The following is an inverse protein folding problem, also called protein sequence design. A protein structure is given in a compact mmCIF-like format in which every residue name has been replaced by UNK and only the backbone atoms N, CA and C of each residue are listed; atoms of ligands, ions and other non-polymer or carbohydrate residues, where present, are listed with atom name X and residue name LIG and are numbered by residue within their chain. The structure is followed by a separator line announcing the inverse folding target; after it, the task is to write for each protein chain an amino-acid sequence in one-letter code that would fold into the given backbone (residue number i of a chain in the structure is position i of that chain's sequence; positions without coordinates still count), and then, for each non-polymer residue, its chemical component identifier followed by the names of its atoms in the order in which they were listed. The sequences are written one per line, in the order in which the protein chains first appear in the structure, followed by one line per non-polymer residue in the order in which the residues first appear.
data_IF_343535510839
#
_entry.id   IF_343535510839
#
_cell.length_a   1.000
_cell.length_b   1.000
_cell.length_c   1.000
_cell.angle_alpha   90.00
_cell.angle_beta   90.00
_cell.angle_gamma   90.00
#
_symmetry.space_group_name_H-M   'P 1'
#
loop_
_entity.id
_entity.type
_entity.pdbx_description
1 polymer ?
#
# COMPACT_ATOMS: atom_id res chain seq x y z
N UNK A 1 -21.32 -12.11 29.96
CA UNK A 1 -19.63 -11.50 30.31
C UNK A 1 -19.21 -10.36 29.67
N UNK A 2 -19.12 -10.94 28.40
CA UNK A 2 -18.47 -10.19 27.45
C UNK A 2 -18.77 -8.44 27.60
N UNK A 3 -20.08 -8.23 27.37
CA UNK A 3 -20.65 -6.63 27.82
C UNK A 3 -20.53 -6.11 28.98
N UNK A 4 -20.62 -7.05 30.50
CA UNK A 4 -20.38 -6.86 31.53
C UNK A 4 -19.30 -6.30 31.59
N UNK A 5 -17.59 -6.84 31.12
CA UNK A 5 -16.71 -6.76 30.88
C UNK A 5 -16.57 -4.75 30.32
N UNK A 6 -17.18 -4.92 29.15
CA UNK A 6 -17.33 -3.51 28.75
C UNK A 6 -18.18 -2.53 29.92
N UNK A 7 -19.47 -2.72 30.06
CA UNK A 7 -19.46 -1.64 31.37
C UNK A 7 -19.10 -2.03 32.46
N UNK A 8 -18.19 -2.54 33.06
CA UNK A 8 -17.76 -2.11 33.99
C UNK A 8 -16.27 -1.67 33.53
N UNK A 9 -15.29 -2.30 32.47
CA UNK A 9 -13.80 -1.57 32.92
C UNK A 9 -13.64 -0.85 31.40
N UNK A 10 -14.92 -0.09 30.83
CA UNK A 10 -14.40 0.58 29.40
C UNK A 10 -14.27 2.05 29.69
N UNK A 11 -14.20 2.39 30.83
CA UNK A 11 -14.01 3.61 31.68
C UNK A 11 -12.17 3.79 32.00
N UNK A 12 -11.46 2.04 31.89
CA UNK A 12 -10.19 2.34 31.82
C UNK A 12 -9.44 2.41 30.78
N UNK A 13 -9.94 2.12 29.53
CA UNK A 13 -9.85 2.38 28.26
C UNK A 13 -10.24 1.19 27.25
N UNK A 14 -10.76 1.07 25.60
CA UNK A 14 -10.63 0.07 25.36
C UNK A 14 -9.78 -0.09 24.13
N UNK A 15 -9.08 -0.97 23.60
CA UNK A 15 -7.89 -1.31 22.72
C UNK A 15 -8.98 -2.07 21.75
N UNK A 16 -8.67 -1.68 20.34
CA UNK A 16 -9.63 -2.06 19.57
C UNK A 16 -8.42 -2.75 18.25
N UNK A 17 -8.09 -3.94 18.36
CA UNK A 17 -7.20 -4.33 17.29
C UNK A 17 -8.09 -5.30 16.28
N UNK A 18 -7.79 -4.84 14.87
CA UNK A 18 -8.18 -5.13 13.75
C UNK A 18 -6.72 -6.27 12.83
N UNK A 19 -7.76 -7.42 12.69
CA UNK A 19 -6.34 -8.41 12.16
C UNK A 19 -6.55 -8.10 10.36
N UNK A 20 -6.43 -6.43 10.12
CA UNK A 20 -6.49 -6.12 8.62
C UNK A 20 -5.40 -7.01 7.51
N UNK A 21 -5.51 -7.78 6.79
CA UNK A 21 -4.49 -8.44 5.66
C UNK A 21 -3.39 -9.23 6.38
N UNK A 22 -3.89 -9.85 7.91
CA UNK A 22 -3.06 -10.77 8.65
C UNK A 22 -3.24 -12.21 7.90
N UNK A 23 -4.47 -12.52 7.35
CA UNK A 23 -4.37 -13.96 6.83
C UNK A 23 -5.01 -13.94 5.33
N UNK A 24 -4.24 -15.06 5.23
CA UNK A 24 -4.88 -15.80 3.52
C UNK A 24 -5.84 -15.10 3.49
N UNK A 25 -7.12 -15.16 3.98
CA UNK A 25 -8.53 -15.75 4.00
C UNK A 25 -9.23 -13.83 4.07
N UNK A 26 -10.38 -13.47 3.36
CA UNK A 26 -11.09 -12.64 2.83
C UNK A 26 -11.55 -12.61 4.56
N UNK A 27 -11.02 -12.91 5.67
CA UNK A 27 -11.69 -12.36 6.77
C UNK A 27 -11.54 -11.00 7.39
N UNK A 28 -12.68 -10.28 7.79
CA UNK A 28 -12.26 -9.41 8.88
C UNK A 28 -12.40 -9.33 9.78
N UNK A 29 -11.47 -9.30 11.16
CA UNK A 29 -11.81 -9.59 12.57
C UNK A 29 -11.08 -8.21 13.10
N UNK A 30 -12.21 -7.70 13.71
CA UNK A 30 -12.13 -7.27 14.98
C UNK A 30 -12.14 -7.81 16.37
N UNK A 31 -11.22 -7.37 17.11
CA UNK A 31 -11.20 -8.12 18.79
C UNK A 31 -11.05 -6.62 19.34
N UNK A 32 -12.27 -6.71 20.50
CA UNK A 32 -12.20 -5.53 21.41
C UNK A 32 -11.76 -6.42 22.46
N UNK A 33 -11.10 -5.20 23.44
CA UNK A 33 -10.45 -5.91 24.59
C UNK A 33 -10.77 -4.37 25.89
N UNK A 34 -10.86 -4.63 27.13
CA UNK A 34 -10.88 -3.88 28.34
C UNK A 34 -9.79 -4.10 29.47
N UNK A 35 -9.13 -3.26 29.68
CA UNK A 35 -8.19 -3.32 31.11
C UNK A 35 -9.10 -3.75 32.25
N UNK A 36 -8.70 -4.63 33.01
CA UNK A 36 -9.00 -4.85 34.34
C UNK A 36 -8.55 -4.34 35.10
N UNK A 37 -8.75 -4.05 36.62
CA UNK A 37 -7.92 -3.64 37.91
C UNK A 37 -7.13 -4.28 37.58
N UNK A 38 -6.49 -5.10 37.10
CA UNK A 38 -4.98 -5.63 37.68
C UNK A 38 -4.06 -5.11 35.93
N UNK A 39 -4.88 -4.15 35.02
CA UNK A 39 -3.88 -3.93 34.10
C UNK A 39 -4.17 -5.55 32.82
N UNK A 40 -4.92 -6.05 33.17
CA UNK A 40 -4.67 -7.63 32.37
C UNK A 40 -6.19 -7.02 31.35
N UNK A 41 -5.48 -7.58 29.86
CA UNK A 41 -6.56 -7.35 28.81
C UNK A 41 -7.46 -8.68 28.81
N UNK A 42 -8.82 -8.20 29.00
CA UNK A 42 -10.17 -9.06 28.77
C UNK A 42 -11.02 -8.99 27.74
N UNK A 43 -11.13 -9.99 26.86
CA UNK A 43 -11.90 -9.92 25.71
C UNK A 43 -13.09 -9.58 25.63
N UNK A 44 -13.15 -8.28 25.75
CA UNK A 44 -15.08 -7.77 25.95
C UNK A 44 -15.79 -7.67 24.74
N UNK A 45 -15.10 -8.09 23.45
CA UNK A 45 -16.56 -8.31 22.37
C UNK A 45 -16.03 -8.98 21.53
N UNK A 46 -16.31 -10.54 21.04
CA UNK A 46 -16.51 -10.66 19.89
C UNK A 46 -17.92 -10.21 18.95
N UNK A 47 -17.97 -9.80 18.25
CA UNK A 47 -19.32 -9.57 17.60
C UNK A 47 -19.63 -10.04 16.82
N UNK A 48 -20.23 -11.05 16.24
CA UNK A 48 -20.54 -12.06 15.31
C UNK A 48 -21.44 -10.88 14.29
N UNK A 49 -21.49 -9.62 14.02
CA UNK A 49 -22.15 -8.96 13.18
C UNK A 49 -20.72 -8.35 12.82
N UNK A 50 -19.36 -7.75 13.20
CA UNK A 50 -18.55 -7.13 12.30
C UNK A 50 -17.25 -8.19 11.87
N UNK A 51 -17.44 -9.38 12.36
CA UNK A 51 -16.87 -10.06 11.23
C UNK A 51 -17.87 -10.93 9.72
N UNK A 52 -17.98 -10.31 8.92
CA UNK A 52 -18.88 -10.29 7.73
C UNK A 52 -19.16 -12.16 7.54
N UNK A 53 -18.51 -13.09 8.67
CA UNK A 53 -19.42 -14.46 8.32
C UNK A 53 -18.62 -14.55 10.04
N UNK A 54 -20.16 -15.03 10.86
CA UNK A 54 -20.02 -16.19 12.43
C UNK A 54 -19.73 -17.29 11.91
N UNK A 55 -18.70 -18.11 11.52
CA UNK A 55 -19.01 -19.28 11.39
C UNK A 55 -19.15 -20.12 13.14
N UNK A 56 -20.25 -20.46 13.50
CA UNK A 56 -20.42 -21.84 14.45
C UNK A 56 -19.31 -22.60 14.40
N UNK A 57 -17.83 -22.99 15.35
CA UNK A 57 -17.13 -24.37 14.86
C UNK A 57 -15.77 -23.74 14.73
N UNK A 58 -15.21 -22.58 14.67
CA UNK A 58 -13.80 -22.24 14.21
C UNK A 58 -12.70 -22.96 15.57
N UNK A 59 -11.93 -23.83 15.16
CA UNK A 59 -11.14 -24.41 15.99
C UNK A 59 -10.00 -23.95 16.74
N UNK A 60 -9.90 -22.57 16.21
CA UNK A 60 -8.61 -21.85 16.87
C UNK A 60 -8.74 -20.57 17.60
N UNK A 61 -8.40 -20.51 18.67
CA UNK A 61 -8.50 -19.91 19.80
C UNK A 61 -7.68 -18.66 19.45
N UNK A 62 -8.10 -17.24 19.01
CA UNK A 62 -7.36 -16.11 18.50
C UNK A 62 -6.53 -15.29 19.27
N UNK A 63 -5.88 -15.85 20.35
CA UNK A 63 -5.17 -15.59 21.79
C UNK A 63 -4.12 -15.69 21.30
N UNK A 64 -4.19 -16.90 20.10
CA UNK A 64 -2.50 -17.26 19.98
C UNK A 64 -2.14 -16.29 18.90
N UNK A 65 -2.85 -15.86 18.37
CA UNK A 65 -1.99 -14.36 17.19
C UNK A 65 -1.42 -13.45 17.55
N UNK A 66 -2.69 -12.97 18.58
CA UNK A 66 -1.99 -11.95 19.57
C UNK A 66 -0.89 -11.63 20.22
N UNK A 67 -0.77 -13.12 20.78
CA UNK A 67 0.67 -13.54 21.19
C UNK A 67 1.30 -13.16 20.59
N UNK A 68 1.68 -14.25 19.59
CA UNK A 68 2.68 -14.71 18.55
C UNK A 68 2.62 -13.38 17.94
N UNK A 69 1.92 -11.82 17.79
CA UNK A 69 2.00 -10.98 17.16
C UNK A 69 2.89 -9.96 18.44
N UNK A 70 2.40 -9.81 19.48
CA UNK A 70 3.13 -9.03 20.50
C UNK A 70 4.50 -9.84 21.05
N UNK A 71 4.91 -11.08 21.16
CA UNK A 71 5.93 -11.43 21.13
C UNK A 71 7.01 -11.38 19.93
N UNK A 72 6.67 -11.27 18.59
CA UNK A 72 7.44 -10.89 17.53
C UNK A 72 7.83 -9.39 18.26
N UNK A 73 6.53 -8.64 17.93
CA UNK A 73 7.15 -7.31 18.02
C UNK A 73 8.07 -6.77 19.52
N UNK A 74 7.89 -7.90 20.29
CA UNK A 74 9.13 -7.82 21.67
C UNK A 74 10.25 -8.24 21.27
N UNK A 75 10.24 -9.15 20.71
CA UNK A 75 12.01 -9.81 19.93
C UNK A 75 12.08 -9.56 19.08
N UNK A 76 11.79 -8.90 18.05
CA UNK A 76 12.25 -8.49 16.74
C UNK A 76 12.67 -6.97 16.74
N UNK A 77 11.85 -6.10 17.30
CA UNK A 77 11.95 -4.80 16.87
C UNK A 77 12.38 -3.80 18.82
N UNK A 78 12.06 -4.71 19.34
CA UNK A 78 12.18 -3.88 20.84
C UNK A 78 13.37 -4.48 21.65
N UNK A 79 13.85 -5.72 20.89
CA UNK A 79 15.12 -6.38 21.57
C UNK A 79 15.00 -6.70 23.29
N UNK A 80 13.86 -6.54 23.42
CA UNK A 80 13.32 -7.28 24.82
C UNK A 80 13.33 -6.47 25.77
N UNK A 81 13.43 -5.04 25.13
CA UNK A 81 13.45 -3.92 26.48
C UNK A 81 11.90 -3.48 26.44
N UNK A 82 11.16 -3.52 27.95
CA UNK A 82 10.30 -3.70 28.24
C UNK A 82 9.57 -2.70 28.82
N UNK A 83 10.54 -1.08 28.18
CA UNK A 83 9.75 -0.26 28.89
C UNK A 83 9.71 1.11 28.05
N UNK A 84 9.31 0.87 26.10
CA UNK A 84 9.29 1.68 25.30
C UNK A 84 8.12 1.15 25.19
N UNK A 85 7.48 2.78 25.32
CA UNK A 85 5.73 2.82 24.91
C UNK A 85 5.44 2.98 24.07
N UNK A 86 4.11 1.44 23.50
CA UNK A 86 3.92 0.97 22.34
C UNK A 86 3.67 2.40 21.38
N UNK A 87 2.59 3.13 21.81
CA UNK A 87 2.32 4.81 21.43
C UNK A 87 3.33 5.27 20.32
N UNK A 88 4.94 5.02 20.18
CA UNK A 88 5.71 5.52 19.76
C UNK A 88 5.98 4.21 18.66
N UNK A 89 5.67 3.17 19.24
CA UNK A 89 5.85 2.17 17.96
C UNK A 89 4.95 2.15 16.96
N UNK A 90 3.91 2.63 17.75
CA UNK A 90 2.67 2.52 16.89
C UNK A 90 2.37 3.49 15.87
N UNK A 91 3.25 4.58 16.33
CA UNK A 91 3.09 6.08 15.23
C UNK A 91 3.80 5.89 14.07
N UNK A 92 5.28 4.98 14.11
CA UNK A 92 6.25 4.48 13.42
C UNK A 92 5.86 3.35 12.87
N UNK A 93 5.55 2.65 13.14
CA UNK A 93 4.41 1.80 12.49
C UNK A 93 3.70 1.67 11.39
N UNK A 94 2.40 2.76 11.99
CA UNK A 94 1.89 2.97 10.70
C UNK A 94 2.50 3.77 9.64
N UNK A 95 2.99 4.75 9.81
CA UNK A 95 3.58 5.04 8.70
C UNK A 95 4.18 4.00 7.95
N UNK A 96 5.36 3.40 8.59
CA UNK A 96 5.99 2.82 7.47
C UNK A 96 5.78 1.40 7.13
N UNK A 97 4.59 0.78 7.74
CA UNK A 97 3.71 0.01 7.01
C UNK A 97 3.40 0.22 5.43
N UNK A 98 2.88 1.51 5.47
CA UNK A 98 2.11 1.90 4.72
C UNK A 98 2.94 2.23 3.37
N UNK A 99 4.31 2.54 4.08
CA UNK A 99 5.71 2.95 2.68
C UNK A 99 6.15 1.40 2.54
N UNK A 100 5.99 0.22 2.98
CA UNK A 100 6.77 -0.95 2.78
C UNK A 100 5.53 -1.77 2.37
N UNK A 101 3.73 -1.45 2.30
CA UNK A 101 3.31 -2.26 1.50
C UNK A 101 2.76 -1.75 0.11
N UNK A 102 3.10 -0.36 0.05
CA UNK A 102 3.27 0.26 -1.17
C UNK A 102 3.59 -0.46 -2.36
N UNK A 103 5.44 -1.00 -2.20
CA UNK A 103 5.78 -1.65 -3.52
C UNK A 103 5.15 -2.88 -3.46
N UNK A 104 4.45 -3.65 -2.56
CA UNK A 104 4.10 -4.71 -2.66
C UNK A 104 2.79 -4.98 -3.35
N UNK A 105 1.84 -3.73 -3.15
CA UNK A 105 0.47 -3.06 -4.08
C UNK A 105 0.76 -3.67 -5.53
N UNK A 106 1.89 -2.44 -6.13
CA UNK A 106 2.49 -2.18 -7.21
C UNK A 106 3.00 -3.33 -7.56
N UNK A 107 3.62 -4.26 -7.03
CA UNK A 107 4.19 -5.55 -7.92
C UNK A 107 3.17 -6.43 -7.83
N UNK A 108 2.00 -6.71 -6.83
CA UNK A 108 0.63 -7.36 -7.36
C UNK A 108 -0.27 -6.82 -8.31
N UNK A 109 0.16 -5.59 -8.60
CA UNK A 109 -1.34 -5.25 -9.55
C UNK A 109 -0.33 -5.53 -10.60
N UNK A 110 1.23 -5.07 -10.75
CA UNK A 110 1.99 -5.47 -11.83
C UNK A 110 1.40 -6.96 -12.27
N UNK A 111 1.88 -7.86 -11.23
CA UNK A 111 1.63 -9.14 -12.10
C UNK A 111 0.29 -9.42 -12.70
N UNK A 112 -0.90 -8.86 -12.09
CA UNK A 112 -2.42 -9.10 -12.45
C UNK A 112 -2.28 -8.79 -13.67
N UNK A 113 -1.88 -7.47 -13.95
CA UNK A 113 -2.01 -6.94 -15.43
C UNK A 113 -0.98 -8.01 -16.06
N UNK A 114 0.16 -8.17 -16.12
CA UNK A 114 0.73 -9.31 -17.26
C UNK A 114 0.20 -10.79 -16.76
N UNK A 115 -0.90 -11.36 -16.01
CA UNK A 115 -1.32 -12.34 -16.39
C UNK A 115 -2.54 -11.92 -17.12
N UNK A 116 -3.36 -10.89 -16.53
CA UNK A 116 -4.12 -10.52 -17.58
C UNK A 116 -4.30 -10.59 -19.42
N UNK A 117 -3.13 -9.79 -19.64
CA UNK A 117 -2.61 -10.00 -20.72
C UNK A 117 -2.22 -10.79 -21.54
N UNK A 118 -1.63 -11.92 -21.00
CA UNK A 118 -1.13 -13.52 -21.06
C UNK A 118 -2.48 -14.02 -21.22
N UNK A 119 -3.31 -13.86 -20.80
CA UNK A 119 -4.72 -15.04 -20.57
C UNK A 119 -5.57 -14.21 -21.45
N UNK A 120 -5.89 -13.48 -21.80
CA UNK A 120 -7.10 -12.30 -22.61
C UNK A 120 -6.42 -11.99 -23.70
N UNK A 121 -5.31 -11.60 -24.19
CA UNK A 121 -4.30 -10.97 -25.81
C UNK A 121 -5.60 -11.81 -26.74
N UNK A 122 -4.89 -13.33 -26.70
CA UNK A 122 -5.54 -14.13 -27.50
C UNK A 122 -7.20 -14.74 -27.09
N UNK A 123 -7.91 -13.86 -26.35
CA UNK A 123 -9.20 -14.67 -25.80
C UNK A 123 -10.10 -14.02 -25.80
N UNK A 124 -10.43 -12.74 -26.68
CA UNK A 124 -10.61 -11.52 -26.33
C UNK A 124 -12.56 -11.32 -25.94
N UNK A 125 -12.81 -12.81 -26.52
CA UNK A 125 -14.49 -13.77 -26.95
C UNK A 125 -14.92 -13.88 -25.62
N UNK A 126 -13.74 -13.87 -24.16
CA UNK A 126 -14.11 -14.42 -23.54
C UNK A 126 -14.21 -13.12 -21.98
N UNK A 127 -14.67 -12.01 -22.82
CA UNK A 127 -15.08 -11.07 -21.77
C UNK A 127 -16.44 -10.24 -22.65
N UNK A 128 -17.38 -10.36 -21.94
CA UNK A 128 -18.66 -10.09 -22.25
C UNK A 128 -19.65 -8.63 -22.11
N UNK A 129 -19.42 -7.99 -22.94
CA UNK A 129 -19.90 -7.16 -22.08
C UNK A 129 -21.72 -6.92 -21.49
N UNK A 130 -22.08 -6.66 -20.67
CA UNK A 130 -23.33 -6.77 -19.82
C UNK A 130 -24.16 -5.32 -19.98
N UNK A 131 -23.56 -4.47 -19.76
CA UNK A 131 -24.03 -3.16 -19.72
C UNK A 131 -23.11 -2.14 -19.47
N UNK A 132 -23.45 -0.75 -19.92
CA UNK A 132 -22.71 0.53 -19.88
C UNK A 132 -21.70 0.55 -18.13
N UNK A 133 -20.34 0.08 -18.83
CA UNK A 133 -19.38 0.27 -17.79
C UNK A 133 -19.09 -1.24 -16.96
N UNK A 134 -20.35 -2.19 -17.54
CA UNK A 134 -20.02 -3.78 -17.20
C UNK A 134 -19.64 -5.55 -17.89
N UNK A 135 -19.24 -5.70 -17.16
CA UNK A 135 -18.51 -6.77 -18.37
C UNK A 135 -18.65 -8.22 -17.21
N UNK A 136 -19.05 -9.44 -17.75
CA UNK A 136 -18.84 -10.94 -17.31
C UNK A 136 -17.58 -11.62 -18.22
N UNK A 137 -16.85 -11.72 -17.01
CA UNK A 137 -15.47 -12.66 -17.75
C UNK A 137 -15.76 -14.59 -17.10
N UNK A 138 -15.21 -15.25 -17.89
CA UNK A 138 -15.24 -16.25 -17.68
C UNK A 138 -13.92 -17.19 -17.40
N UNK A 139 -13.67 -17.76 -16.54
CA UNK A 139 -12.18 -18.18 -16.94
C UNK A 139 -12.55 -20.02 -16.76
N UNK A 140 -13.21 -20.50 -16.43
CA UNK A 140 -13.64 -21.48 -17.08
C UNK A 140 -15.29 -21.42 -17.46
N UNK A 141 -15.84 -22.46 -18.35
CA UNK A 141 -17.15 -22.28 -18.40
C UNK A 141 -18.24 -22.15 -16.78
N UNK A 142 -17.63 -22.33 -15.84
CA UNK A 142 -18.52 -22.70 -14.83
C UNK A 142 -18.38 -21.55 -13.80
N UNK A 143 -17.11 -20.93 -14.10
CA UNK A 143 -16.83 -19.65 -12.87
C UNK A 143 -16.58 -17.98 -14.11
N UNK A 144 -18.05 -17.70 -13.39
CA UNK A 144 -18.28 -16.32 -14.18
C UNK A 144 -18.19 -15.12 -13.07
N UNK A 145 -17.41 -14.73 -13.47
CA UNK A 145 -16.71 -13.40 -12.45
C UNK A 145 -17.23 -11.78 -13.16
N UNK A 146 -18.07 -11.16 -12.54
CA UNK A 146 -18.66 -9.66 -12.75
C UNK A 146 -17.62 -8.32 -12.33
N UNK A 147 -17.32 -7.28 -13.91
CA UNK A 147 -16.53 -6.58 -13.37
C UNK A 147 -17.15 -5.35 -13.71
N UNK A 148 -16.90 -4.18 -12.81
CA UNK A 148 -17.92 -2.66 -13.05
C UNK A 148 -16.91 -1.89 -12.92
N UNK A 149 -16.70 -0.49 -13.87
CA UNK A 149 -15.88 0.31 -13.73
C UNK A 149 -17.10 1.61 -13.25
N UNK A 150 -16.34 2.49 -12.08
CA UNK A 150 -17.22 3.39 -11.02
C UNK A 150 -16.80 4.54 -11.30
N UNK A 151 -16.54 5.08 -12.18
CA UNK A 151 -16.17 6.37 -12.97
C UNK A 151 -15.47 7.02 -12.30
N UNK A 152 -14.04 6.54 -12.20
CA UNK A 152 -12.96 7.00 -11.81
C UNK A 152 -12.43 6.53 -10.38
N UNK A 153 -11.84 7.48 -9.33
CA UNK A 153 -10.90 7.21 -8.27
C UNK A 153 -10.41 8.40 -7.70
N UNK A 154 -10.67 8.69 -6.09
CA UNK A 154 -10.09 9.58 -5.64
C UNK A 154 -8.98 9.45 -4.25
N UNK A 155 -8.19 9.19 -5.30
CA UNK A 155 -7.08 8.64 -4.74
C UNK A 155 -6.18 9.82 -4.97
N UNK A 156 -5.59 10.33 -3.94
CA UNK A 156 -4.58 11.55 -3.70
C UNK A 156 -3.05 11.17 -4.51
N UNK A 157 -2.70 12.57 -5.19
CA UNK A 157 -1.49 12.61 -6.30
C UNK A 157 -0.30 11.48 -5.60
N UNK A 158 -0.38 12.03 -3.87
CA UNK A 158 0.57 11.35 -3.22
C UNK A 158 0.27 9.33 -2.85
N UNK A 159 -0.99 8.99 -2.99
CA UNK A 159 -1.41 7.78 -3.37
C UNK A 159 -1.37 7.07 -4.12
N UNK A 160 -1.82 7.81 -5.25
CA UNK A 160 -1.93 7.37 -6.80
C UNK A 160 -0.83 6.17 -7.08
N UNK A 161 0.44 6.43 -6.98
CA UNK A 161 1.33 6.12 -7.25
C UNK A 161 1.43 4.21 -6.37
N UNK A 162 0.79 3.98 -5.41
CA UNK A 162 0.52 2.98 -4.62
C UNK A 162 -0.43 1.82 -5.26
N UNK A 163 -1.59 2.41 -5.55
CA UNK A 163 -2.82 1.67 -5.86
C UNK A 163 -2.98 1.58 -7.60
N UNK A 164 -2.02 2.29 -8.50
CA UNK A 164 -2.57 2.55 -9.97
C UNK A 164 -1.66 1.48 -10.30
N UNK A 165 -1.87 0.71 -11.69
CA UNK A 165 -0.78 0.06 -12.43
C UNK A 165 -0.11 0.91 -12.92
N UNK A 166 1.40 0.92 -12.88
CA UNK A 166 2.27 1.83 -13.56
C UNK A 166 2.02 1.52 -15.13
N UNK A 167 1.55 0.34 -15.63
CA UNK A 167 1.84 0.41 -17.29
C UNK A 167 0.18 0.66 -18.21
N UNK A 168 -0.82 0.92 -16.93
CA UNK A 168 -2.35 1.03 -17.41
C UNK A 168 -3.44 1.71 -16.57
N UNK A 169 -2.94 2.34 -15.32
CA UNK A 169 -3.63 3.89 -14.80
C UNK A 169 -4.99 2.95 -14.13
N UNK A 170 -4.95 1.50 -14.37
CA UNK A 170 -5.91 1.02 -13.53
C UNK A 170 -5.86 1.07 -12.20
N UNK A 171 -6.68 1.65 -11.70
CA UNK A 171 -7.09 1.93 -9.87
C UNK A 171 -7.75 0.49 -9.31
N UNK A 172 -7.49 -0.12 -7.85
CA UNK A 172 -8.11 -1.08 -7.83
C UNK A 172 -9.25 -0.56 -7.05
N UNK A 173 -9.72 0.48 -6.47
CA UNK A 173 -10.92 1.34 -6.25
C UNK A 173 -11.63 2.13 -7.35
N UNK A 174 -11.40 2.02 -8.49
CA UNK A 174 -12.27 2.32 -9.84
C UNK A 174 -12.89 2.08 -10.27
N UNK A 175 -12.72 0.41 -10.03
CA UNK A 175 -13.27 -0.77 -10.39
C UNK A 175 -13.81 -1.72 -9.18
N UNK A 176 -14.61 -2.75 -9.57
CA UNK A 176 -15.24 -3.23 -8.39
C UNK A 176 -15.07 -5.05 -9.01
N UNK A 177 -15.16 -6.00 -8.91
CA UNK A 177 -14.88 -7.12 -9.38
C UNK A 177 -15.54 -8.35 -7.92
N UNK A 178 -16.09 -9.42 -8.69
CA UNK A 178 -16.74 -11.06 -7.77
C UNK A 178 -15.66 -12.01 -7.53
N UNK A 179 -14.62 -11.70 -7.89
CA UNK A 179 -13.42 -13.16 -7.42
C UNK A 179 -12.93 -12.65 -6.60
N UNK A 180 -12.28 -14.14 -5.68
CA UNK A 180 -11.60 -13.82 -4.86
C UNK A 180 -10.30 -12.96 -4.39
N UNK A 181 -10.35 -12.89 -5.65
CA UNK A 181 -8.55 -12.10 -5.98
C UNK A 181 -8.72 -10.40 -5.45
N UNK A 182 -10.19 -10.13 -5.47
CA UNK A 182 -10.53 -8.72 -5.39
C UNK A 182 -10.17 -8.41 -3.71
N UNK A 183 -8.80 -7.93 -3.73
CA UNK A 183 -8.15 -7.22 -2.26
C UNK A 183 -8.21 -5.52 -2.37
N UNK A 184 -8.29 -5.48 -1.47
CA UNK A 184 -7.56 -3.62 -1.29
C UNK A 184 -6.79 -3.32 -2.10
N UNK A 185 -6.67 -2.53 -2.58
CA UNK A 185 -5.58 -1.93 -2.80
C UNK A 185 -4.59 -2.31 -4.23
N UNK A 186 -5.20 -3.44 -4.00
CA UNK A 186 -4.89 -3.84 -5.35
C UNK A 186 -5.82 -4.48 -6.49
N UNK A 187 -5.68 -4.22 -7.89
CA UNK A 187 -6.08 -4.79 -8.83
C UNK A 187 -6.51 -5.89 -9.47
N UNK A 188 -7.14 -6.88 -9.15
CA UNK A 188 -7.05 -8.58 -9.98
C UNK A 188 -7.28 -8.17 -11.44
N UNK A 189 -6.63 -9.50 -12.07
CA UNK A 189 -6.69 -9.61 -13.39
C UNK A 189 -7.97 -9.38 -14.13
N UNK A 190 -8.98 -9.55 -13.97
CA UNK A 190 -10.13 -9.43 -14.34
C UNK A 190 -10.72 -7.68 -14.50
N UNK A 191 -9.96 -6.86 -13.62
CA UNK A 191 -10.18 -5.88 -13.85
C UNK A 191 -9.39 -5.29 -15.13
N UNK A 192 -8.35 -5.95 -15.06
CA UNK A 192 -6.89 -5.75 -16.24
C UNK A 192 -7.56 -6.14 -17.42
N UNK A 193 -8.02 -7.10 -17.44
CA UNK A 193 -8.79 -7.45 -18.62
C UNK A 193 -9.84 -6.73 -18.96
N UNK A 194 -10.99 -6.45 -18.40
CA UNK A 194 -11.76 -5.16 -18.64
C UNK A 194 -11.33 -4.15 -19.13
N UNK A 195 -10.48 -3.84 -18.30
CA UNK A 195 -10.07 -2.47 -19.23
C UNK A 195 -9.42 -2.59 -20.46
N UNK A 196 -8.22 -3.39 -20.33
CA UNK A 196 -7.51 -3.78 -22.00
C UNK A 196 -8.87 -4.30 -23.30
N UNK A 197 -9.32 -5.12 -22.59
CA UNK A 197 -10.39 -5.88 -24.30
C UNK A 197 -11.94 -6.10 -23.77
N UNK A 198 -12.19 -5.27 -22.94
CA UNK A 198 -13.67 -5.02 -22.99
C UNK A 198 -14.32 -3.21 -22.74
N UNK A 199 -13.04 -2.46 -22.98
CA UNK A 199 -13.72 -1.05 -23.12
C UNK A 199 -14.11 -0.69 -24.42
N UNK A 200 -13.55 -1.30 -25.38
CA UNK A 200 -13.69 -0.96 -26.93
C UNK A 200 -15.29 -1.45 -27.02
N UNK A 201 -15.54 -2.81 -26.32
CA UNK A 201 -16.81 -3.35 -26.66
C UNK A 201 -18.40 -2.37 -26.05
N UNK A 202 -17.35 -2.11 -25.33
CA UNK A 202 -18.47 -1.22 -24.92
C UNK A 202 -18.96 0.12 -25.06
N UNK A 203 -18.06 0.85 -25.59
CA UNK A 203 -18.11 2.25 -26.62
C UNK A 203 -18.11 1.78 -27.99
N UNK A 204 -18.97 1.09 -28.38
CA UNK A 204 -19.42 1.08 -29.69
C UNK A 204 -20.71 2.42 -29.20
N UNK A 205 -21.00 3.93 -30.03
CA UNK A 205 -22.11 4.37 -29.79
C UNK A 205 -22.81 3.39 -30.48
N UNK A 206 -23.99 3.41 -30.72
CA UNK A 206 -25.19 3.30 -31.21
C UNK A 206 -25.04 4.03 -32.07
N UNK A 207 -24.29 4.32 -33.21
CA UNK A 207 -24.64 5.97 -34.22
C UNK A 207 -25.64 5.16 -34.87
N UNK A 208 -26.33 5.83 -34.47
CA UNK A 208 -28.17 6.24 -34.52
C UNK A 208 -27.85 7.10 -35.36
N UNK A 209 -27.83 6.65 -36.98
CA UNK A 209 -27.13 8.04 -38.12
C UNK A 209 -28.23 8.58 -38.39
N UNK A 210 -29.17 9.30 -37.24
CA UNK A 210 -29.95 10.68 -37.47
C UNK A 210 -29.01 12.00 -37.16
N UNK A 211 -28.34 12.63 -38.28
CA UNK A 211 -28.22 13.62 -38.50
C UNK A 211 -28.71 14.74 -37.95
N UNK A 212 -28.33 15.72 -37.04
CA UNK A 212 -29.15 17.05 -37.18
C UNK A 212 -27.73 17.99 -36.57
N UNK A 213 -28.04 18.78 -38.24
CA UNK A 213 -26.59 19.40 -38.29
C UNK A 213 -26.81 20.69 -37.22
N UNK A 214 -25.53 21.03 -36.85
CA UNK A 214 -25.20 22.66 -36.09
C UNK A 214 -24.79 22.56 -34.61
N UNK A 215 -23.69 22.24 -33.95
CA UNK A 215 -23.15 22.60 -33.12
C UNK A 215 -21.40 22.39 -33.05
N UNK A 216 -20.73 22.89 -33.62
CA UNK A 216 -19.28 23.09 -33.79
C UNK A 216 -18.50 23.90 -32.80
N UNK A 217 -18.32 23.70 -31.93
CA UNK A 217 -17.60 23.69 -30.71
C UNK A 217 -16.16 22.67 -30.67
N UNK A 218 -15.19 23.59 -30.85
CA UNK A 218 -13.97 23.11 -30.58
C UNK A 218 -13.73 23.46 -29.18
N UNK A 219 -13.44 21.95 -28.50
CA UNK A 219 -12.67 22.35 -27.47
C UNK A 219 -11.50 22.45 -27.38
N UNK A 220 -10.70 23.81 -27.08
CA UNK A 220 -9.36 24.01 -27.00
C UNK A 220 -9.16 23.42 -25.46
N UNK A 221 -8.15 22.49 -25.29
CA UNK A 221 -7.70 21.85 -23.81
C UNK A 221 -6.68 23.26 -23.86
N UNK A 222 -6.98 24.03 -23.07
CA UNK A 222 -5.49 24.78 -22.23
C UNK A 222 -5.46 24.46 -21.47
N UNK A 223 -4.06 23.60 -21.24
CA UNK A 223 -3.05 23.82 -20.16
C UNK A 223 -2.55 24.55 -19.55
N UNK A 224 -3.47 25.29 -18.48
CA UNK A 224 -2.27 25.87 -17.85
C UNK A 224 -1.73 25.61 -16.98
N UNK A 225 -0.26 25.36 -16.87
CA UNK A 225 0.96 25.50 -16.24
C UNK A 225 0.90 26.01 -14.96
N UNK A 226 0.32 25.70 -13.89
CA UNK A 226 0.72 26.31 -12.38
C UNK A 226 2.31 25.97 -12.21
N UNK A 227 3.18 27.32 -12.25
CA UNK A 227 4.47 27.55 -11.69
C UNK A 227 4.43 27.24 -10.72
N UNK A 228 4.43 26.16 -10.18
CA UNK A 228 5.06 26.13 -8.94
C UNK A 228 6.31 25.60 -8.22
N UNK A 229 7.03 26.62 -7.34
CA UNK A 229 8.24 26.39 -6.83
C UNK A 229 9.13 25.09 -7.00
N UNK A 230 9.55 24.99 -7.80
CA UNK A 230 9.94 24.00 -9.10
C UNK A 230 11.32 22.85 -8.01
N UNK A 231 11.95 23.12 -6.73
CA UNK A 231 13.17 22.63 -6.90
C UNK A 231 12.87 21.53 -5.94
N UNK A 232 11.77 20.85 -5.32
CA UNK A 232 11.30 19.76 -4.44
C UNK A 232 10.95 18.97 -4.90
N UNK A 233 9.77 19.31 -5.85
CA UNK A 233 8.70 18.24 -6.37
C UNK A 233 9.67 17.53 -7.75
N UNK A 234 10.75 17.82 -8.51
CA UNK A 234 11.55 17.07 -9.56
C UNK A 234 12.26 15.88 -9.08
N UNK A 235 12.74 16.62 -7.56
CA UNK A 235 13.85 15.37 -7.15
C UNK A 235 12.92 13.87 -6.36
N UNK A 236 11.58 13.85 -5.64
CA UNK A 236 10.87 12.71 -5.80
C UNK A 236 10.62 12.08 -6.62
N UNK A 237 10.00 12.86 -7.79
CA UNK A 237 9.67 12.19 -9.24
C UNK A 237 10.78 11.34 -9.72
N UNK A 238 11.81 12.32 -9.96
CA UNK A 238 13.06 11.59 -10.35
C UNK A 238 13.31 10.02 -9.73
N UNK A 239 13.14 10.30 -8.18
CA UNK A 239 13.51 9.07 -7.57
C UNK A 239 12.42 8.52 -7.87
N UNK A 240 11.17 8.38 -7.85
CA UNK A 240 10.36 7.34 -8.17
C UNK A 240 10.14 6.58 -9.73
N UNK A 241 10.63 7.92 -10.20
CA UNK A 241 10.83 6.81 -11.98
C UNK A 241 12.61 6.35 -11.84
N UNK A 242 13.26 6.57 -11.20
CA UNK A 242 14.49 5.42 -10.58
C UNK A 242 14.27 3.98 -10.21
N UNK A 243 13.51 4.30 -9.02
CA UNK A 243 13.03 2.92 -8.90
C UNK A 243 12.23 1.81 -9.32
N UNK A 244 10.82 2.51 -10.39
CA UNK A 244 10.19 1.70 -11.52
C UNK A 244 11.10 1.32 -12.37
N UNK A 245 12.05 2.20 -12.94
CA UNK A 245 13.45 1.82 -13.66
C UNK A 245 13.95 0.33 -13.41
N UNK A 246 14.56 0.71 -11.65
CA UNK A 246 15.27 -0.34 -10.98
C UNK A 246 14.55 -1.98 -11.03
N UNK A 247 13.06 -1.79 -10.55
CA UNK A 247 12.25 -2.84 -10.89
C UNK A 247 11.82 -3.94 -11.69
N UNK A 248 11.65 -3.19 -13.18
CA UNK A 248 11.77 -3.60 -14.48
C UNK A 248 13.51 -4.13 -14.64
N UNK A 249 14.85 -3.43 -14.19
CA UNK A 249 15.70 -3.96 -14.39
C UNK A 249 15.52 -5.45 -13.95
N UNK A 250 15.58 -5.38 -12.44
CA UNK A 250 15.55 -6.68 -11.70
C UNK A 250 14.74 -7.71 -12.01
N UNK A 251 13.46 -7.21 -13.19
CA UNK A 251 12.54 -8.67 -13.47
C UNK A 251 13.45 -9.35 -14.82
N UNK A 252 14.06 -8.13 -15.14
CA UNK A 252 14.66 -8.71 -16.75
C UNK A 252 15.93 -9.86 -15.88
N UNK A 253 16.65 -8.95 -15.51
CA UNK A 253 17.96 -10.37 -14.77
C UNK A 253 17.28 -11.29 -14.39
N UNK A 254 15.79 -11.62 -13.59
CA UNK A 254 15.31 -12.74 -13.26
C UNK A 254 14.97 -14.00 -14.23
N UNK A 255 14.25 -12.87 -15.32
CA UNK A 255 14.22 -13.21 -16.45
C UNK A 255 15.50 -14.06 -17.34
N UNK A 256 16.51 -13.59 -17.58
CA UNK A 256 17.50 -14.10 -17.87
C UNK A 256 17.90 -15.37 -17.16
N UNK A 257 18.25 -14.72 -15.76
CA UNK A 257 18.52 -16.07 -15.02
C UNK A 257 17.99 -17.04 -14.94
N UNK A 258 16.91 -17.50 -15.09
CA UNK A 258 15.95 -18.54 -15.37
C UNK A 258 16.14 -19.29 -17.35
N UNK A 259 16.65 -18.17 -17.91
CA UNK A 259 16.60 -18.97 -19.15
C UNK A 259 17.67 -19.87 -19.56
N UNK A 260 18.53 -20.01 -19.03
CA UNK A 260 19.97 -21.12 -18.69
C UNK A 260 20.53 -21.47 -19.93
N UNK A 261 20.49 -20.11 -21.04
CA UNK A 261 21.05 -20.60 -22.28
C UNK A 261 22.07 -19.27 -22.67
N UNK A 262 23.52 -19.92 -23.40
CA UNK A 262 24.60 -18.21 -23.54
C UNK A 262 24.20 -17.40 -23.90
N UNK A 263 23.01 -17.37 -25.31
CA UNK A 263 22.30 -16.29 -25.21
C UNK A 263 22.12 -15.19 -24.55
N UNK A 264 21.35 -15.39 -23.09
CA UNK A 264 20.80 -14.56 -22.03
C UNK A 264 22.14 -13.88 -21.26
N UNK A 265 23.51 -14.78 -21.42
CA UNK A 265 25.11 -13.81 -20.53
C UNK A 265 24.59 -12.76 -21.30
N UNK A 266 24.97 -12.79 -22.54
CA UNK A 266 25.37 -11.00 -23.39
C UNK A 266 24.29 -10.48 -22.81
N UNK A 267 22.99 -10.11 -22.86
CA UNK A 267 22.01 -8.53 -22.12
C UNK A 267 22.44 -9.35 -20.29
N UNK A 268 22.30 -10.30 -19.49
CA UNK A 268 22.58 -10.21 -18.21
C UNK A 268 24.11 -9.14 -18.24
N UNK A 269 24.66 -9.65 -19.00
CA UNK A 269 26.27 -8.54 -18.89
C UNK A 269 26.20 -7.16 -18.99
N UNK A 270 25.81 -6.66 -20.28
CA UNK A 270 25.42 -5.51 -20.22
C UNK A 270 24.06 -4.42 -18.99
N UNK A 271 23.27 -5.62 -18.57
CA UNK A 271 22.81 -5.10 -17.43
C UNK A 271 23.74 -4.71 -16.38
N UNK A 272 24.78 -5.63 -16.08
CA UNK A 272 25.66 -5.71 -14.84
C UNK A 272 26.47 -4.60 -15.61
N UNK A 273 27.16 -4.25 -16.35
CA UNK A 273 28.00 -3.31 -16.60
C UNK A 273 26.86 -1.93 -16.35
N UNK A 274 25.72 -1.40 -17.06
CA UNK A 274 25.11 -0.34 -16.62
C UNK A 274 25.37 0.24 -15.16
N UNK A 275 24.91 -1.17 -14.11
CA UNK A 275 24.34 -0.84 -12.96
C UNK A 275 26.07 -0.94 -12.40
N UNK A 276 27.21 -1.18 -12.62
CA UNK A 276 28.05 -0.94 -12.23
C UNK A 276 28.96 0.58 -12.49
N UNK A 277 28.13 0.86 -13.67
CA UNK A 277 28.38 2.45 -14.22
C UNK A 277 27.85 3.44 -13.01
N UNK A 278 26.45 3.01 -12.54
CA UNK A 278 25.79 3.31 -11.73
C UNK A 278 26.06 3.50 -10.71
N UNK A 279 26.86 2.75 -9.91
CA UNK A 279 27.42 2.55 -8.98
C UNK A 279 28.39 3.41 -8.78
N UNK A 280 28.98 3.99 -9.40
CA UNK A 280 30.42 4.66 -9.45
C UNK A 280 29.97 6.34 -9.73
N UNK A 281 28.93 6.55 -9.78
CA UNK A 281 28.38 7.61 -9.25
C UNK A 281 28.94 8.02 -8.04
N UNK A 282 29.71 8.79 -7.63
CA UNK A 282 29.77 9.88 -6.26
C UNK A 282 29.21 10.56 -6.24
N UNK A 283 28.58 10.60 -4.91
CA UNK A 283 27.50 12.10 -4.97
C UNK A 283 28.97 12.45 -4.01
N UNK A 284 28.94 13.74 -4.90
CA UNK A 284 29.62 15.15 -4.09
C UNK A 284 29.18 15.22 -2.92
N UNK A 285 29.53 15.32 -2.09
CA UNK A 285 29.52 15.73 -0.38
C UNK A 285 29.78 16.92 -0.59
N UNK A 286 28.18 18.12 -0.62
CA UNK A 286 29.06 19.28 -0.55
C UNK A 286 30.24 19.59 0.54
N UNK A 287 30.52 20.25 -0.26
CA UNK A 287 31.98 20.39 0.69
C UNK A 287 31.58 20.73 2.60
N UNK A 288 32.24 20.76 3.41
CA UNK A 288 32.06 21.31 4.14
C UNK A 288 32.52 22.95 4.55
N UNK A 289 31.49 23.19 4.94
CA UNK A 289 31.48 24.74 5.21
C UNK A 289 33.02 25.33 5.42
N UNK A 290 33.89 25.41 4.49
CA UNK A 290 35.01 26.06 4.85
C UNK A 290 34.78 26.50 6.63
N UNK A 291 35.29 26.26 7.98
CA UNK A 291 34.81 27.48 8.67
C UNK A 291 35.78 28.69 8.95
N UNK A 292 34.79 29.76 8.56
CA UNK A 292 35.33 30.94 8.40
C UNK A 292 35.79 31.60 9.73
N UNK A 293 37.02 31.66 9.29
CA UNK A 293 38.19 31.76 10.59
C UNK A 293 38.36 33.39 10.89
N UNK A 294 37.07 34.06 11.31
CA UNK A 294 36.75 35.25 11.47
C UNK A 294 36.60 35.27 12.77
N UNK A 295 36.15 34.69 13.75
CA UNK A 295 35.85 35.24 14.97
C UNK A 295 36.00 34.43 16.60
N UNK A 296 37.44 35.46 16.94
CA UNK A 296 37.53 35.09 18.13
C UNK A 296 36.83 36.16 18.94
N UNK A 297 36.37 34.86 19.94
CA UNK A 297 36.03 35.46 21.17
C UNK A 297 34.88 35.12 22.23
N UNK A 298 35.83 35.18 23.47
CA UNK A 298 35.04 34.69 24.52
C UNK A 298 35.04 33.35 25.24
N UNK A 299 35.67 32.60 25.73
CA UNK A 299 35.67 31.71 26.57
C UNK A 299 34.56 31.90 27.65
N UNK A 300 33.48 32.03 27.79
CA UNK A 300 32.55 31.83 29.22
C UNK A 300 32.79 30.46 29.64
N UNK A 301 33.18 30.37 30.77
CA UNK A 301 32.75 29.59 31.74
C UNK A 301 31.30 28.36 31.89
N UNK A 302 31.24 27.60 31.47
CA UNK A 302 30.08 26.71 31.77
C UNK A 302 30.49 26.01 32.93
N UNK A 303 30.07 27.04 34.48
CA UNK A 303 29.79 26.16 35.47
C UNK A 303 28.42 24.80 35.97
N UNK A 304 28.64 23.79 35.81
CA UNK A 304 27.75 22.91 36.14
C UNK A 304 27.01 23.29 37.27
N UNK A 305 25.69 23.50 37.24
CA UNK A 305 24.49 23.46 37.99
C UNK A 305 24.31 22.61 38.86
N UNK A 306 24.69 22.95 40.19
CA UNK A 306 24.87 21.94 41.70
C UNK A 306 23.17 22.22 41.96
N UNK A 307 22.37 20.35 41.72
CA UNK A 307 21.13 20.15 42.05
C UNK A 307 21.76 20.11 43.84
N UNK A 308 20.28 20.98 43.98
CA UNK A 308 20.18 21.24 45.29
C UNK A 308 18.73 20.34 45.85
N UNK A 309 19.24 19.42 46.89
CA UNK A 309 18.08 18.58 47.68
C UNK A 309 16.51 19.11 47.72
N UNK A 310 15.95 18.06 47.44
CA UNK A 310 14.19 18.36 47.23
C UNK A 310 14.24 17.95 49.04
N UNK A 311 13.67 18.94 49.71
CA UNK A 311 12.68 18.60 50.88
C UNK A 311 11.48 18.08 51.15
N UNK A 312 11.46 16.62 51.74
CA UNK A 312 10.25 15.79 51.52
C UNK A 312 9.33 16.65 52.90
N UNK A 313 8.35 16.94 52.25
CA UNK A 313 7.11 17.85 53.33
C UNK A 313 6.58 15.99 53.73
N UNK A 314 6.84 15.33 54.90
CA UNK A 314 5.38 14.89 55.40
C UNK A 314 4.27 15.91 55.81
N UNK A 315 3.18 15.24 55.66
CA UNK A 315 1.66 16.06 56.25
C UNK A 315 0.97 15.12 57.19
N UNK A 316 1.34 15.65 57.96
CA UNK A 316 0.77 15.35 59.81
C UNK A 316 -0.65 15.47 59.53
#
# INVERSE_FOLDING_TARGET
MQLDWLRKFSARGIAVDDTHNVTRYNVRLATVSVADHKNRGLPAGRTASWASFGNSGAIMDTTMISERWHLRSKKDFLHRNSNSRADFLVEKYFLDRRLTTAPYRVQQSTRSHRWAVKHFQWKPEKIKATGDRKWEQCRTPEEKFQVSYQGGCVCSVSLSENVHCPFCDVCAYSWTCTCLENRTGISCLHRYAAKHYGWDLAVQPQLDHRCLPGCGRALNICSTSHVSSGTQVGASEMRNSIESKYSVVYTNVNLLVNTDTDEALTPLKQIYDLVDQASRIKLSTPSEPTPNRSKARALQAWGKPQLTKAEHYTVS
#
